data_IF_424213901649
#
_entry.id   IF_424213901649
#
_cell.length_a   1.000
_cell.length_b   1.000
_cell.length_c   1.000
_cell.angle_alpha   90.00
_cell.angle_beta   90.00
_cell.angle_gamma   90.00
#
_symmetry.space_group_name_H-M   'P 1'
#
loop_
_entity.id
_entity.type
_entity.pdbx_description
1 polymer ?
#
# COMPACT_ATOMS: atom_id res chain seq x y z
N UNK A 1 7.17 22.55 1.75
CA UNK A 1 6.35 21.72 3.32
C UNK A 1 7.05 21.77 4.56
N UNK A 2 6.48 22.33 5.49
CA UNK A 2 7.46 22.29 7.02
C UNK A 2 6.40 20.97 7.33
N UNK A 3 6.71 20.21 7.87
CA UNK A 3 6.13 19.07 9.02
C UNK A 3 5.54 19.55 9.50
N UNK A 4 4.41 19.65 10.10
CA UNK A 4 3.58 20.43 10.55
C UNK A 4 3.28 19.65 12.30
N UNK A 5 3.31 18.35 12.19
CA UNK A 5 2.97 17.22 13.34
C UNK A 5 4.29 17.18 14.14
N UNK A 6 5.37 17.65 13.85
CA UNK A 6 6.60 18.02 14.79
C UNK A 6 6.46 19.18 15.39
N UNK A 7 5.89 19.85 14.99
CA UNK A 7 5.65 21.08 15.80
C UNK A 7 4.82 21.07 17.47
N UNK A 8 3.95 19.46 17.62
CA UNK A 8 3.35 18.67 18.20
C UNK A 8 4.77 17.83 19.28
N UNK A 9 5.68 17.32 18.81
CA UNK A 9 6.54 16.52 19.02
C UNK A 9 7.79 17.13 19.33
N UNK A 10 8.30 16.41 20.30
CA UNK A 10 10.25 16.37 20.83
C UNK A 10 10.93 16.65 19.88
N UNK A 11 10.83 15.49 18.88
CA UNK A 11 11.46 14.88 17.72
C UNK A 11 11.10 14.95 16.70
N UNK A 12 11.94 16.11 15.86
CA UNK A 12 11.19 16.05 14.40
C UNK A 12 11.35 15.26 13.70
N UNK A 13 12.68 14.12 13.68
CA UNK A 13 12.25 13.10 13.25
C UNK A 13 10.71 11.65 13.59
N UNK A 14 10.09 11.92 14.50
CA UNK A 14 9.70 10.92 15.33
C UNK A 14 8.19 10.72 14.12
N UNK A 15 7.90 12.26 14.08
CA UNK A 15 6.39 11.97 13.07
C UNK A 15 7.14 13.04 11.65
N UNK A 16 6.75 12.38 10.47
CA UNK A 16 6.85 13.12 9.43
C UNK A 16 5.52 13.62 8.87
N UNK A 17 4.43 12.87 9.61
CA UNK A 17 2.58 12.81 8.60
C UNK A 17 2.84 14.59 8.47
N UNK A 18 2.31 14.74 7.20
CA UNK A 18 1.93 16.09 6.53
C UNK A 18 0.09 16.37 7.15
N UNK A 19 0.47 17.14 8.44
CA UNK A 19 -0.49 18.36 8.91
C UNK A 19 -1.89 16.69 9.29
N UNK A 20 -1.73 15.95 9.99
CA UNK A 20 -2.93 15.06 10.73
C UNK A 20 -3.74 15.96 11.26
N UNK A 21 -4.83 15.54 10.96
CA UNK A 21 -6.08 15.70 11.94
C UNK A 21 -5.36 15.42 12.77
N UNK A 22 -5.95 16.28 14.07
CA UNK A 22 -5.47 15.90 15.41
C UNK A 22 -6.29 15.47 15.97
N UNK A 23 -7.65 15.69 15.76
CA UNK A 23 -8.57 15.07 16.25
C UNK A 23 -8.78 13.43 15.72
N UNK A 24 -8.58 12.82 16.84
CA UNK A 24 -8.49 10.93 16.60
C UNK A 24 -9.14 10.20 17.60
N UNK A 25 -10.30 11.27 17.73
CA UNK A 25 -10.93 10.60 19.54
C UNK A 25 -11.52 9.09 18.85
N UNK A 26 -12.34 9.37 17.70
CA UNK A 26 -12.94 9.07 16.58
C UNK A 26 -12.26 7.73 16.97
N UNK A 27 -11.44 7.17 16.55
CA UNK A 27 -10.42 6.26 16.76
C UNK A 27 -10.97 4.93 17.76
N UNK A 28 -10.96 5.78 18.98
CA UNK A 28 -11.33 5.06 20.35
C UNK A 28 -12.92 4.74 20.71
N UNK A 29 -13.15 5.02 19.44
CA UNK A 29 -15.28 4.47 19.84
C UNK A 29 -15.42 3.34 19.58
N UNK A 30 -14.81 2.37 18.49
CA UNK A 30 -14.85 1.07 18.45
C UNK A 30 -13.67 0.57 19.11
N UNK A 31 -13.17 0.10 20.43
CA UNK A 31 -12.33 -0.25 20.86
C UNK A 31 -11.98 -1.43 20.72
N UNK A 32 -13.11 -2.29 20.40
CA UNK A 32 -12.41 -3.57 20.42
C UNK A 32 -12.36 -4.47 18.99
N UNK A 33 -12.72 -3.69 17.69
CA UNK A 33 -11.90 -3.65 16.32
C UNK A 33 -10.57 -2.89 16.78
N UNK A 34 -10.80 -2.02 16.83
CA UNK A 34 -9.07 -1.63 17.27
C UNK A 34 -8.08 -2.66 18.09
N UNK A 35 -8.51 -2.89 18.96
CA UNK A 35 -7.50 -4.16 20.06
C UNK A 35 -7.22 -5.36 19.17
N UNK A 36 -8.63 -6.05 18.37
CA UNK A 36 -7.84 -6.84 17.73
C UNK A 36 -7.26 -6.71 16.47
N UNK A 37 -7.53 -5.39 15.74
CA UNK A 37 -6.59 -5.66 14.72
C UNK A 37 -5.03 -4.72 14.86
N UNK A 38 -4.49 -4.57 16.65
CA UNK A 38 -3.55 -4.26 17.10
C UNK A 38 -3.18 -5.78 17.36
N UNK A 39 -3.68 -6.54 17.84
CA UNK A 39 -3.60 -8.24 18.21
C UNK A 39 -3.14 -8.66 17.12
N UNK A 40 -3.97 -8.57 15.82
CA UNK A 40 -3.60 -9.30 14.68
C UNK A 40 -2.49 -9.15 14.16
N UNK A 41 -1.99 -7.77 14.31
CA UNK A 41 -0.82 -6.87 13.72
C UNK A 41 0.52 -7.36 14.26
N UNK A 42 0.22 -7.51 16.19
CA UNK A 42 1.86 -8.03 16.48
C UNK A 42 1.62 -9.37 16.40
N UNK A 43 1.29 -10.09 16.10
CA UNK A 43 1.11 -11.60 15.53
C UNK A 43 2.37 -11.85 13.63
N UNK A 44 1.89 -10.70 13.20
CA UNK A 44 2.75 -10.34 11.87
C UNK A 44 4.21 -9.97 12.20
N UNK A 45 5.01 -9.54 13.37
CA UNK A 45 6.22 -9.12 13.78
C UNK A 45 6.51 -10.40 14.87
N UNK A 46 6.05 -11.57 14.69
CA UNK A 46 6.47 -12.47 15.91
C UNK A 46 7.99 -12.70 16.10
N UNK A 47 8.82 -11.76 15.97
CA UNK A 47 10.09 -11.73 15.93
C UNK A 47 11.00 -10.81 16.88
N UNK A 48 9.61 -9.76 17.20
CA UNK A 48 9.69 -9.16 18.36
C UNK A 48 8.81 -8.87 19.42
N UNK A 49 9.08 -9.95 20.42
CA UNK A 49 9.07 -10.00 21.75
C UNK A 49 8.48 -8.80 22.56
N UNK A 50 8.49 -7.29 22.38
CA UNK A 50 8.39 -6.47 22.83
C UNK A 50 7.30 -5.58 22.26
N UNK A 51 6.46 -5.83 21.60
CA UNK A 51 5.43 -4.85 21.17
C UNK A 51 3.97 -4.93 21.50
N UNK A 52 3.72 -4.96 22.93
CA UNK A 52 2.40 -5.12 23.46
C UNK A 52 1.56 -4.18 23.22
N UNK A 53 1.06 -3.19 22.61
CA UNK A 53 0.61 -1.63 22.78
C UNK A 53 -0.80 -2.37 23.39
N UNK A 54 -1.05 -1.35 24.66
CA UNK A 54 -1.89 -1.46 25.28
C UNK A 54 -3.12 -0.21 25.00
N UNK A 55 -4.21 -0.72 24.06
CA UNK A 55 -5.04 0.43 23.32
C UNK A 55 -6.12 1.34 24.63
N UNK A 56 -5.61 0.62 25.77
CA UNK A 56 -6.38 1.70 26.84
C UNK A 56 -5.46 2.69 26.88
N UNK A 57 -4.39 1.99 27.64
CA UNK A 57 -3.10 3.58 27.67
C UNK A 57 -3.07 4.18 26.49
N UNK A 58 -2.49 3.99 25.54
CA UNK A 58 -3.02 4.58 24.19
C UNK A 58 -3.64 5.63 24.02
N UNK A 59 -5.31 5.12 24.43
CA UNK A 59 -6.81 6.15 24.62
C UNK A 59 -6.22 7.15 25.71
N UNK A 60 -5.80 6.95 26.72
CA UNK A 60 -5.97 7.81 27.82
C UNK A 60 -4.67 8.90 27.65
N UNK A 61 -3.48 8.41 26.94
CA UNK A 61 -1.90 9.58 26.65
C UNK A 61 -2.58 9.97 25.33
N UNK A 62 -3.35 9.70 24.91
CA UNK A 62 -3.76 10.83 23.67
C UNK A 62 -4.75 11.64 24.31
N UNK A 63 -5.78 11.43 25.30
CA UNK A 63 -6.74 12.60 25.69
C UNK A 63 -5.86 13.57 26.55
N UNK A 64 -4.89 12.81 27.28
CA UNK A 64 -4.19 13.68 28.35
C UNK A 64 -3.37 14.85 27.42
N UNK A 65 -2.90 14.36 26.48
CA UNK A 65 -1.94 15.32 25.05
C UNK A 65 -3.46 15.99 24.43
N UNK A 66 -4.86 15.48 24.02
CA UNK A 66 -5.72 16.58 23.69
C UNK A 66 -6.32 17.71 24.68
N UNK A 67 -6.62 17.16 25.74
CA UNK A 67 -6.97 18.11 26.81
C UNK A 67 -5.74 19.50 26.69
N UNK A 68 -4.44 18.96 26.84
CA UNK A 68 -3.27 20.24 26.68
C UNK A 68 -3.36 21.27 25.28
N UNK A 69 -3.91 20.36 24.37
CA UNK A 69 -3.90 20.71 23.17
C UNK A 69 -5.07 21.95 23.16
N UNK A 70 -6.15 21.64 23.15
CA UNK A 70 -7.51 22.38 23.31
C UNK A 70 -7.11 23.46 24.18
N UNK A 71 -6.80 22.98 25.28
CA UNK A 71 -6.42 24.31 26.51
C UNK A 71 -5.00 25.40 25.65
N UNK A 72 -4.74 24.86 24.55
CA UNK A 72 -3.67 25.66 24.17
C UNK A 72 -4.29 26.35 22.61
N UNK A 73 -5.07 25.64 22.08
CA UNK A 73 -5.70 26.32 20.69
C UNK A 73 -6.68 27.65 21.65
N UNK A 74 -7.46 26.91 22.27
CA UNK A 74 -8.95 28.07 22.96
C UNK A 74 -7.97 29.07 24.01
N UNK A 75 -6.55 29.25 23.95
CA UNK A 75 -6.50 29.79 24.83
C UNK A 75 -6.63 31.63 24.60
N UNK A 76 -7.62 32.12 25.33
CA UNK A 76 -8.15 33.62 24.81
C UNK A 76 -7.28 34.32 26.20
N UNK A 77 -5.93 34.90 26.43
CA UNK A 77 -5.86 35.64 27.36
C UNK A 77 -5.86 37.41 27.09
N UNK A 78 -6.10 38.12 28.31
CA UNK A 78 -6.60 39.38 28.39
C UNK A 78 -5.25 40.44 27.76
N UNK A 79 -4.39 39.80 28.23
CA UNK A 79 -3.05 40.72 27.66
C UNK A 79 -1.76 40.51 27.00
N UNK A 80 -1.13 40.75 25.66
CA UNK A 80 -0.02 40.14 24.94
C UNK A 80 0.79 39.75 25.75
N UNK A 81 1.39 39.44 27.34
CA UNK A 81 2.54 39.14 27.89
C UNK A 81 2.34 37.81 28.33
N UNK A 82 1.19 37.94 29.09
CA UNK A 82 0.71 36.41 29.84
C UNK A 82 0.08 35.52 28.97
N UNK A 83 -0.51 36.19 27.52
CA UNK A 83 -0.54 35.07 26.45
C UNK A 83 0.71 34.22 25.94
N UNK A 84 1.92 34.98 25.58
CA UNK A 84 2.76 34.48 25.28
C UNK A 84 3.59 33.74 26.63
N UNK A 85 3.28 33.88 27.76
CA UNK A 85 4.23 32.91 28.78
C UNK A 85 3.28 31.92 29.01
N UNK A 86 1.93 32.33 28.59
CA UNK A 86 0.71 30.29 28.96
C UNK A 86 0.93 29.84 27.60
N UNK A 87 1.04 30.42 26.46
CA UNK A 87 1.41 29.37 24.77
C UNK A 87 2.14 28.60 25.50
N UNK A 88 3.87 29.45 25.82
CA UNK A 88 5.22 28.88 26.08
C UNK A 88 5.10 27.61 27.36
N UNK A 89 4.24 28.11 28.21
CA UNK A 89 4.04 26.68 29.30
C UNK A 89 3.03 25.56 28.56
N UNK A 90 1.92 25.59 27.99
CA UNK A 90 1.16 24.56 27.61
C UNK A 90 1.40 24.06 25.75
N UNK A 91 2.34 24.98 25.50
CA UNK A 91 3.40 24.02 24.27
C UNK A 91 4.47 23.41 24.63
N UNK A 92 4.63 23.80 25.75
CA UNK A 92 6.35 22.46 26.24
C UNK A 92 5.14 21.34 27.43
N UNK A 93 4.28 21.43 27.93
CA UNK A 93 3.46 20.88 28.53
C UNK A 93 2.98 19.95 27.22
N UNK A 94 2.07 19.88 26.04
CA UNK A 94 1.95 19.27 24.97
C UNK A 94 3.12 18.72 24.38
N UNK A 95 4.68 19.21 24.45
CA UNK A 95 5.42 18.70 24.18
C UNK A 95 6.07 17.35 24.89
N UNK A 96 5.55 17.81 26.09
CA UNK A 96 6.06 16.73 27.31
C UNK A 96 5.24 15.43 27.23
N UNK A 97 3.94 16.01 26.87
CA UNK A 97 2.61 14.75 26.09
C UNK A 97 3.01 13.94 24.93
N UNK A 98 3.91 14.67 23.81
CA UNK A 98 4.29 13.88 22.70
C UNK A 98 3.99 12.91 22.22
N UNK A 99 4.11 11.80 22.90
CA UNK A 99 3.82 10.25 22.74
C UNK A 99 2.60 10.02 22.78
N UNK A 100 1.43 10.73 23.71
CA UNK A 100 0.04 10.31 23.31
C UNK A 100 -0.32 10.41 21.63
N UNK A 101 -0.26 11.47 20.93
CA UNK A 101 -0.12 12.06 20.03
C UNK A 101 0.25 10.76 19.08
N UNK A 102 1.73 10.42 19.27
CA UNK A 102 2.60 9.80 18.28
C UNK A 102 2.28 7.99 18.05
N UNK A 103 1.66 7.49 19.43
CA UNK A 103 1.64 6.11 19.85
C UNK A 103 -0.49 6.03 19.17
N UNK A 104 -0.89 7.05 19.17
CA UNK A 104 -2.09 7.46 18.33
C UNK A 104 -2.01 7.38 16.72
N UNK A 105 -0.99 8.32 16.37
CA UNK A 105 -0.79 8.08 14.81
C UNK A 105 0.09 6.71 14.61
N UNK A 106 0.41 5.89 15.33
CA UNK A 106 1.23 4.57 15.37
C UNK A 106 -0.14 3.57 14.92
N UNK A 107 -1.26 3.57 15.61
CA UNK A 107 -2.65 2.73 15.22
C UNK A 107 -3.04 2.76 13.87
N UNK A 108 -3.36 1.09 13.54
CA UNK A 108 -3.78 0.41 12.58
C UNK A 108 -5.04 0.87 12.09
N UNK A 109 -5.55 1.09 10.82
CA UNK A 109 -6.78 1.22 10.42
C UNK A 109 -7.54 0.65 10.96
N UNK A 110 -9.23 1.15 11.27
CA UNK A 110 -10.38 0.52 11.75
C UNK A 110 -10.74 -0.83 11.11
N UNK A 111 -11.40 -1.66 10.91
CA UNK A 111 -11.94 -2.71 10.77
C UNK A 111 -13.15 -2.69 9.64
N UNK A 112 -13.11 -3.06 8.53
CA UNK A 112 -14.75 -2.67 7.63
C UNK A 112 -15.44 -4.20 7.94
N UNK A 113 -16.48 -4.24 8.56
CA UNK A 113 -17.18 -5.08 9.35
C UNK A 113 -17.25 -6.09 8.68
N UNK A 114 -16.76 -6.55 7.53
CA UNK A 114 -16.80 -8.06 6.62
C UNK A 114 -15.32 -8.50 6.39
N UNK A 115 -14.47 -7.76 7.26
CA UNK A 115 -12.88 -8.37 7.62
C UNK A 115 -13.03 -9.59 8.55
N UNK A 116 -12.29 -10.62 8.13
CA UNK A 116 -12.41 -11.76 9.33
C UNK A 116 -11.08 -11.63 10.07
N UNK A 117 -11.78 -11.58 11.86
CA UNK A 117 -10.91 -11.66 12.66
C UNK A 117 -10.27 -12.53 12.93
N UNK A 118 -10.50 -13.65 12.82
CA UNK A 118 -10.05 -15.07 13.38
C UNK A 118 -8.80 -15.23 12.85
N UNK A 119 -7.59 -15.26 14.32
CA UNK A 119 -6.44 -15.48 14.45
C UNK A 119 -6.27 -17.06 14.49
N UNK A 120 -6.62 -17.42 13.28
CA UNK A 120 -5.74 -18.78 13.31
C UNK A 120 -4.08 -18.77 13.38
N UNK A 121 -3.41 -19.46 13.98
CA UNK A 121 -2.39 -19.85 14.27
C UNK A 121 -1.76 -19.80 12.75
N UNK A 122 -0.67 -19.24 12.73
CA UNK A 122 0.08 -19.32 10.89
C UNK A 122 0.32 -20.97 11.15
N UNK A 123 -0.92 -21.91 9.99
CA UNK A 123 -0.21 -23.42 9.59
C UNK A 123 0.81 -22.65 9.08
N UNK A 124 2.19 -22.43 9.23
CA UNK A 124 3.33 -22.73 8.48
C UNK A 124 3.39 -23.77 8.20
N UNK A 125 3.03 -24.23 6.78
CA UNK A 125 3.59 -25.48 6.54
C UNK A 125 4.90 -25.12 5.54
N UNK A 126 5.79 -25.54 6.13
CA UNK A 126 7.16 -25.45 5.89
C UNK A 126 7.22 -25.75 4.20
N UNK A 127 7.17 -24.64 3.41
CA UNK A 127 6.96 -24.57 1.88
C UNK A 127 8.45 -24.95 1.46
N UNK A 128 8.52 -26.21 1.01
CA UNK A 128 9.07 -26.85 0.07
C UNK A 128 9.67 -26.05 -1.36
N UNK A 129 10.98 -24.98 -0.66
CA UNK A 129 11.31 -23.85 -1.59
C UNK A 129 11.65 -24.44 -2.86
N UNK A 130 11.69 -25.59 -3.28
CA UNK A 130 12.59 -26.68 -4.23
C UNK A 130 11.54 -26.46 -5.68
N UNK A 131 9.74 -26.45 -5.43
CA UNK A 131 9.01 -26.74 -6.48
C UNK A 131 8.52 -25.67 -7.12
N UNK A 132 9.30 -24.36 -6.37
CA UNK A 132 8.59 -22.66 -6.49
C UNK A 132 9.51 -22.02 -7.59
N UNK A 133 10.48 -22.75 -8.30
CA UNK A 133 11.28 -21.59 -9.02
C UNK A 133 11.73 -22.27 -10.26
N UNK A 134 10.62 -23.19 -10.86
CA UNK A 134 10.45 -23.14 -12.63
C UNK A 134 11.02 -22.57 -13.59
N UNK A 135 10.22 -21.04 -13.34
CA UNK A 135 10.55 -20.15 -14.75
C UNK A 135 12.12 -19.51 -14.04
N UNK A 136 12.70 -19.78 -12.71
CA UNK A 136 13.83 -18.39 -12.67
C UNK A 136 14.41 -19.52 -13.44
N UNK A 137 14.55 -20.74 -13.04
CA UNK A 137 16.02 -22.23 -14.24
C UNK A 137 15.36 -22.19 -15.27
N UNK A 138 14.43 -21.91 -15.76
CA UNK A 138 13.96 -21.62 -17.69
C UNK A 138 14.53 -20.56 -18.01
N UNK A 139 14.47 -19.04 -17.63
CA UNK A 139 14.68 -17.81 -17.60
C UNK A 139 16.12 -17.98 -18.28
N UNK A 140 17.03 -18.13 -16.92
CA UNK A 140 18.59 -18.38 -16.79
C UNK A 140 19.00 -19.12 -18.18
N UNK A 141 18.66 -20.17 -18.08
CA UNK A 141 18.84 -20.81 -19.17
C UNK A 141 18.66 -20.83 -20.78
N UNK A 142 17.56 -20.13 -20.62
CA UNK A 142 17.10 -19.19 -22.38
C UNK A 142 18.04 -17.64 -22.02
N UNK A 143 18.59 -17.78 -21.19
CA UNK A 143 19.49 -16.08 -21.34
C UNK A 143 18.96 -15.01 -21.33
N UNK A 144 17.19 -15.36 -20.83
CA UNK A 144 16.23 -14.07 -20.42
C UNK A 144 16.10 -13.31 -19.67
N UNK A 145 16.74 -13.62 -18.48
CA UNK A 145 17.36 -13.21 -17.20
C UNK A 145 18.77 -13.11 -16.52
N UNK A 146 19.24 -12.07 -16.15
CA UNK A 146 20.17 -11.77 -15.06
C UNK A 146 20.12 -11.45 -13.92
N UNK A 147 19.77 -12.61 -12.89
CA UNK A 147 20.10 -11.88 -11.53
C UNK A 147 21.37 -11.60 -11.13
N UNK A 148 21.41 -10.04 -10.13
CA UNK A 148 22.61 -9.73 -9.71
C UNK A 148 21.89 -9.99 -8.01
N UNK A 149 22.42 -10.94 -7.17
CA UNK A 149 22.27 -11.50 -6.25
C UNK A 149 22.90 -10.66 -4.82
N UNK A 150 23.54 -9.69 -5.06
CA UNK A 150 23.83 -8.73 -3.92
C UNK A 150 23.41 -7.40 -3.86
N UNK A 151 22.46 -7.01 -5.02
CA UNK A 151 21.28 -5.83 -4.70
C UNK A 151 19.74 -6.40 -5.06
N UNK A 152 19.51 -7.86 -4.90
CA UNK A 152 18.68 -8.48 -5.33
C UNK A 152 17.51 -7.55 -6.14
N UNK A 153 18.46 -7.87 -7.40
CA UNK A 153 17.67 -6.79 -8.61
C UNK A 153 18.22 -8.31 -9.72
N UNK A 154 17.00 -8.25 -10.85
CA UNK A 154 16.75 -8.59 -12.16
C UNK A 154 16.84 -8.11 -13.61
N UNK A 155 17.46 -8.42 -14.49
CA UNK A 155 17.24 -7.83 -15.45
C UNK A 155 16.57 -8.94 -16.84
N UNK A 156 15.55 -8.40 -17.06
CA UNK A 156 14.97 -8.90 -18.18
C UNK A 156 14.84 -9.05 -19.25
N UNK A 157 15.40 -9.78 -20.14
CA UNK A 157 15.69 -9.36 -21.82
C UNK A 157 14.55 -10.40 -22.48
N UNK A 158 13.96 -9.89 -23.79
CA UNK A 158 13.26 -10.72 -24.59
C UNK A 158 11.57 -11.21 -24.25
N UNK A 159 11.53 -12.53 -23.96
CA UNK A 159 9.87 -12.72 -23.70
C UNK A 159 9.61 -12.26 -22.49
N UNK A 160 10.23 -11.95 -21.14
CA UNK A 160 9.39 -11.66 -19.69
C UNK A 160 9.35 -10.00 -20.44
N UNK A 161 9.97 -9.18 -20.80
CA UNK A 161 10.01 -8.10 -21.01
C UNK A 161 9.31 -7.52 -21.85
N UNK A 162 9.01 -8.19 -22.77
CA UNK A 162 7.76 -7.99 -23.61
C UNK A 162 6.07 -8.50 -23.15
N UNK A 163 5.98 -9.27 -22.44
CA UNK A 163 4.95 -9.71 -21.27
C UNK A 163 4.76 -9.17 -20.60
N UNK A 164 5.35 -7.97 -20.15
CA UNK A 164 5.59 -6.83 -18.60
C UNK A 164 5.01 -5.75 -19.68
N UNK A 165 5.25 -5.11 -20.63
CA UNK A 165 5.36 -4.23 -21.55
C UNK A 165 3.75 -4.65 -22.27
N UNK A 166 3.25 -5.83 -22.43
CA UNK A 166 2.31 -6.54 -22.91
C UNK A 166 0.97 -5.88 -21.91
N UNK A 167 1.55 -6.27 -20.63
CA UNK A 167 0.76 -6.53 -19.63
C UNK A 167 0.12 -4.89 -19.03
N UNK A 168 0.83 -3.95 -19.44
CA UNK A 168 0.64 -2.46 -18.98
C UNK A 168 -0.57 -1.99 -19.26
N UNK A 169 0.33 -2.20 -21.16
CA UNK A 169 -0.88 -2.02 -21.91
C UNK A 169 -2.64 -2.70 -21.50
N UNK A 170 -2.29 -3.80 -21.67
CA UNK A 170 -3.56 -4.48 -21.55
C UNK A 170 -4.56 -4.09 -20.16
N UNK A 171 -3.88 -4.02 -19.12
CA UNK A 171 -4.52 -3.41 -17.64
C UNK A 171 -5.13 -2.05 -18.06
N UNK A 172 -4.34 -1.16 -18.72
CA UNK A 172 -4.65 0.33 -18.96
C UNK A 172 -5.78 -0.03 -20.59
N UNK A 173 -6.20 -0.78 -21.12
CA UNK A 173 -7.26 -0.91 -22.16
C UNK A 173 -8.56 -1.47 -21.40
N UNK A 174 -8.55 -2.28 -20.57
CA UNK A 174 -9.44 -3.33 -20.03
C UNK A 174 -10.20 -2.64 -18.58
N UNK A 175 -9.11 -1.79 -17.55
CA UNK A 175 -9.87 -1.12 -16.55
C UNK A 175 -10.89 -0.06 -17.51
N UNK A 176 -11.95 -0.58 -17.41
CA UNK A 176 -12.98 0.90 -17.83
C UNK A 176 -13.27 1.92 -16.70
N UNK A 177 -14.32 3.00 -17.69
CA UNK A 177 -14.93 4.18 -16.79
C UNK A 177 -13.57 5.32 -16.79
N UNK A 178 -13.89 6.39 -16.14
CA UNK A 178 -13.56 7.97 -15.80
C UNK A 178 -12.11 7.24 -15.41
N UNK A 179 -10.73 7.05 -15.93
CA UNK A 179 -9.87 6.85 -15.80
C UNK A 179 -8.48 8.24 -15.75
N UNK A 180 -7.83 8.51 -15.31
CA UNK A 180 -6.93 9.60 -15.13
C UNK A 180 -5.42 8.89 -15.40
N UNK A 181 -4.83 8.43 -16.44
CA UNK A 181 -3.65 7.91 -16.25
C UNK A 181 -2.77 8.94 -15.89
N UNK A 182 -1.88 8.61 -14.76
CA UNK A 182 -0.68 9.49 -13.50
C UNK A 182 0.14 9.15 -14.03
N UNK A 183 1.82 9.93 -13.86
CA UNK A 183 3.21 9.44 -13.54
C UNK A 183 3.24 9.94 -12.28
N UNK A 184 3.28 9.47 -11.31
CA UNK A 184 3.60 9.79 -9.92
C UNK A 184 4.97 9.86 -9.62
N UNK A 185 5.34 10.38 -8.48
CA UNK A 185 6.91 10.92 -8.35
C UNK A 185 7.11 9.41 -8.21
N UNK A 186 8.79 8.93 -8.46
CA UNK A 186 8.90 7.67 -7.79
C UNK A 186 9.70 7.71 -6.45
N UNK A 187 10.11 9.08 -5.79
CA UNK A 187 10.64 9.24 -4.57
C UNK A 187 9.42 9.96 -3.93
N UNK A 188 9.18 9.41 -2.94
CA UNK A 188 8.55 10.64 -1.78
C UNK A 188 9.25 10.77 -0.66
N UNK A 189 9.03 11.88 0.09
CA UNK A 189 9.62 12.03 1.32
C UNK A 189 8.96 11.36 2.72
N UNK A 190 9.31 10.64 4.28
CA UNK A 190 9.13 9.57 4.79
C UNK A 190 7.63 9.85 5.43
N UNK A 191 7.62 11.69 5.59
CA UNK A 191 5.98 12.15 5.39
C UNK A 191 5.23 11.08 4.68
N UNK A 192 5.39 11.56 3.64
CA UNK A 192 4.18 10.23 3.23
C UNK A 192 3.52 9.02 3.38
N UNK A 193 5.26 8.11 3.60
CA UNK A 193 4.88 6.99 4.00
C UNK A 193 4.51 6.50 5.05
N UNK A 194 4.89 7.72 6.21
CA UNK A 194 4.29 7.63 7.77
C UNK A 194 2.63 8.09 7.43
N UNK A 195 2.70 8.68 6.75
CA UNK A 195 1.00 9.51 6.60
C UNK A 195 -0.04 8.16 6.24
N UNK A 196 0.20 7.44 5.02
CA UNK A 196 -0.15 5.59 4.97
C UNK A 196 0.46 5.22 5.94
N UNK A 197 1.11 5.22 6.70
CA UNK A 197 1.27 4.09 7.99
C UNK A 197 2.34 3.22 7.61
N UNK A 198 3.17 3.22 6.65
CA UNK A 198 3.81 1.90 6.08
C UNK A 198 5.34 2.20 6.75
N UNK A 199 5.99 1.14 7.02
CA UNK A 199 7.24 1.05 7.56
C UNK A 199 8.65 1.99 6.13
N UNK A 200 9.03 2.72 6.56
CA UNK A 200 10.19 3.56 6.26
C UNK A 200 11.48 2.70 5.59
N UNK A 201 11.61 1.36 6.46
CA UNK A 201 12.67 0.49 6.20
C UNK A 201 12.46 -0.03 5.00
N UNK A 202 10.43 -0.26 4.74
CA UNK A 202 10.66 -1.25 3.24
C UNK A 202 11.01 -0.47 2.54
N UNK A 203 11.53 0.78 2.07
CA UNK A 203 11.51 1.17 1.01
C UNK A 203 13.59 1.81 0.93
N UNK A 204 13.95 1.68 -0.37
CA UNK A 204 14.93 2.03 -0.66
C UNK A 204 15.25 4.00 -0.38
N UNK A 205 15.97 4.27 0.51
CA UNK A 205 16.41 5.18 1.08
C UNK A 205 17.64 6.31 0.66
N UNK A 206 17.18 7.50 -0.17
CA UNK A 206 18.54 8.15 -0.94
C UNK A 206 18.88 9.25 0.61
N UNK A 207 19.77 9.70 1.05
CA UNK A 207 20.65 10.11 2.04
C UNK A 207 21.36 11.01 1.13
N UNK A 208 20.75 12.36 1.11
CA UNK A 208 21.81 13.58 0.49
C UNK A 208 22.57 14.03 1.81
N UNK A 209 23.92 13.76 1.62
CA UNK A 209 25.21 14.20 2.70
C UNK A 209 24.94 16.19 2.38
N UNK A 210 24.17 16.60 3.53
CA UNK A 210 24.52 18.07 4.28
C UNK A 210 23.34 18.75 5.03
N UNK A 211 22.50 18.24 4.40
CA UNK A 211 20.52 19.09 5.00
C UNK A 211 19.64 18.12 4.99
N UNK A 212 19.46 17.24 5.91
CA UNK A 212 18.27 16.55 6.68
C UNK A 212 16.67 15.84 5.80
N UNK A 213 16.81 15.97 4.64
CA UNK A 213 16.07 15.48 3.41
C UNK A 213 15.77 13.82 3.31
N UNK A 214 15.40 12.86 3.68
CA UNK A 214 15.47 11.29 3.54
C UNK A 214 14.37 11.16 2.28
N UNK A 215 14.46 10.56 1.07
CA UNK A 215 13.86 10.71 -0.18
C UNK A 215 13.80 9.15 -0.02
N UNK A 216 12.92 8.51 -0.27
CA UNK A 216 12.91 6.76 -0.19
C UNK A 216 11.74 6.61 -1.79
N UNK A 217 12.67 5.84 -2.22
CA UNK A 217 12.13 5.07 -4.01
C UNK A 217 10.96 3.88 -3.33
N UNK A 218 9.74 5.02 -3.56
CA UNK A 218 8.38 3.97 -3.52
C UNK A 218 8.23 3.55 -4.53
N UNK A 219 8.54 4.15 -6.24
CA UNK A 219 8.19 4.11 -7.31
C UNK A 219 6.67 3.91 -7.38
N UNK A 220 6.11 3.28 -8.69
CA UNK A 220 4.55 3.16 -8.54
C UNK A 220 3.59 2.36 -7.21
N UNK A 221 3.48 3.24 -6.31
CA UNK A 221 3.10 2.44 -5.17
C UNK A 221 1.93 3.23 -4.62
N UNK A 222 1.16 2.98 -2.93
CA UNK A 222 0.18 3.75 -2.94
C UNK A 222 0.77 5.44 -2.43
N UNK A 223 1.58 5.51 -1.69
CA UNK A 223 2.73 6.38 -0.70
C UNK A 223 2.82 7.33 -2.36
N UNK A 224 3.40 7.06 -3.56
CA UNK A 224 3.79 7.81 -4.80
C UNK A 224 2.00 8.29 -5.53
N UNK A 225 1.26 7.71 -5.17
CA UNK A 225 -0.15 8.16 -6.04
C UNK A 225 -0.42 9.34 -4.78
N UNK A 226 -0.79 8.96 -3.18
CA UNK A 226 -1.53 9.75 -2.63
C UNK A 226 -0.45 11.08 -2.48
N UNK A 227 0.46 11.23 -2.75
CA UNK A 227 1.49 12.55 -2.93
C UNK A 227 0.94 13.48 -3.34
N UNK A 228 0.27 12.91 -4.77
CA UNK A 228 -0.15 14.16 -5.33
C UNK A 228 -1.22 14.89 -4.28
N UNK A 229 -2.06 15.01 -3.74
CA UNK A 229 -3.42 14.95 -2.98
C UNK A 229 -2.58 15.26 -1.71
N UNK A 230 -1.19 15.78 -1.09
CA UNK A 230 -1.50 16.36 0.29
C UNK A 230 -1.93 17.56 0.31
N UNK A 231 -2.89 17.97 1.43
CA UNK A 231 -3.29 19.43 1.34
C UNK A 231 -4.42 19.35 0.30
N UNK A 232 -4.53 18.83 -0.54
CA UNK A 232 -5.81 19.10 -1.41
C UNK A 232 -7.37 19.04 -1.01
N UNK A 233 -8.54 19.65 -1.79
CA UNK A 233 -9.52 19.98 -1.91
C UNK A 233 -10.21 19.01 -2.92
N UNK A 234 -10.90 18.11 -2.90
CA UNK A 234 -11.58 17.97 -4.16
C UNK A 234 -12.61 17.95 -4.10
N UNK A 235 -13.50 18.57 -5.12
CA UNK A 235 -14.79 19.46 -5.49
C UNK A 235 -15.16 18.70 -6.09
N UNK A 236 -17.06 18.75 -5.61
CA UNK A 236 -18.18 18.12 -6.45
C UNK A 236 -18.23 18.08 -7.74
N UNK A 237 -17.66 18.45 -8.37
CA UNK A 237 -17.37 18.74 -10.00
C UNK A 237 -16.87 18.03 -10.80
N UNK A 238 -16.17 17.18 -10.03
CA UNK A 238 -15.56 16.18 -10.83
C UNK A 238 -16.49 14.80 -10.94
N UNK A 239 -15.53 14.24 -11.70
CA UNK A 239 -16.75 12.39 -12.09
C UNK A 239 -16.12 11.51 -11.32
N UNK A 240 -17.21 11.50 -10.46
CA UNK A 240 -17.11 10.52 -9.35
C UNK A 240 -17.30 9.15 -9.90
N UNK A 241 -16.65 7.95 -9.17
CA UNK A 241 -15.46 7.83 -8.27
C UNK A 241 -14.11 8.33 -8.90
N UNK A 242 -13.35 8.99 -8.97
CA UNK A 242 -11.80 9.55 -9.57
C UNK A 242 -10.57 8.69 -9.42
N UNK A 243 -10.67 8.29 -10.44
CA UNK A 243 -9.72 6.76 -10.64
C UNK A 243 -8.60 7.42 -10.94
N UNK A 244 -7.40 7.44 -10.58
CA UNK A 244 -6.04 7.56 -11.17
C UNK A 244 -5.38 6.09 -11.28
N UNK A 245 -4.81 5.59 -12.40
CA UNK A 245 -4.06 4.42 -12.89
C UNK A 245 -2.44 4.80 -13.24
N UNK A 246 -2.05 4.01 -12.37
CA UNK A 246 -0.49 4.34 -12.88
C UNK A 246 0.49 2.95 -13.13
N UNK A 247 1.53 2.62 -14.08
CA UNK A 247 2.00 1.73 -14.19
C UNK A 247 3.90 1.74 -14.67
N UNK A 248 4.51 0.88 -13.49
CA UNK A 248 5.95 1.19 -13.94
C UNK A 248 6.62 0.68 -13.08
N UNK A 249 7.74 1.34 -12.09
CA UNK A 249 8.31 0.42 -11.49
C UNK A 249 8.40 0.95 -9.84
N UNK A 250 7.98 -0.63 -8.92
CA UNK A 250 7.79 -0.56 -7.76
C UNK A 250 8.94 -0.85 -7.08
N UNK A 251 9.35 -0.34 -6.01
CA UNK A 251 11.09 -0.87 -5.62
C UNK A 251 10.37 -0.85 -3.72
N UNK A 252 10.74 -2.32 -3.19
CA UNK A 252 10.75 -2.24 -1.66
C UNK A 252 11.88 -3.42 -1.54
N UNK A 253 12.40 -3.29 -0.51
CA UNK A 253 13.43 -3.80 0.59
C UNK A 253 12.96 -5.29 0.60
N UNK A 254 13.72 -6.06 -0.14
CA UNK A 254 13.30 -7.73 0.57
C UNK A 254 13.56 -7.98 2.17
N UNK A 255 12.69 -8.79 2.56
CA UNK A 255 13.20 -9.10 3.73
C UNK A 255 14.66 -9.91 4.13
N UNK A 256 14.70 -10.65 5.09
CA UNK A 256 15.86 -11.46 4.98
C UNK A 256 15.88 -12.92 4.51
N UNK A 257 15.53 -12.54 3.13
CA UNK A 257 15.14 -13.99 2.07
C UNK A 257 16.78 -14.27 1.27
N UNK A 258 17.04 -15.28 1.83
CA UNK A 258 18.53 -16.04 1.25
C UNK A 258 18.75 -15.24 -0.16
N UNK A 259 19.70 -14.53 -1.07
CA UNK A 259 20.33 -14.20 -2.05
C UNK A 259 20.18 -14.99 -3.10
N UNK A 260 19.99 -16.78 -2.86
CA UNK A 260 20.03 -18.14 -3.42
C UNK A 260 18.63 -18.20 -3.65
N UNK A 261 17.51 -17.90 -3.29
CA UNK A 261 16.27 -17.90 -3.38
C UNK A 261 15.73 -17.13 -4.30
N UNK A 262 15.79 -15.94 -4.90
CA UNK A 262 15.86 -14.75 -5.71
C UNK A 262 14.82 -15.02 -7.30
N UNK A 263 13.50 -14.87 -7.26
CA UNK A 263 12.92 -15.06 -7.94
C UNK A 263 11.98 -13.83 -8.77
N UNK A 264 11.01 -14.05 -9.71
CA UNK A 264 10.24 -13.00 -10.44
C UNK A 264 9.52 -12.75 -8.84
N UNK A 265 8.95 -13.53 -7.92
CA UNK A 265 8.13 -12.91 -7.07
C UNK A 265 8.71 -12.42 -5.96
N UNK A 266 9.68 -12.56 -5.28
CA UNK A 266 10.45 -11.95 -4.67
C UNK A 266 11.35 -10.86 -4.48
N UNK A 267 11.80 -10.73 -5.85
CA UNK A 267 12.92 -9.59 -6.63
C UNK A 267 12.52 -7.58 -5.84
N UNK A 268 13.41 -7.17 -5.84
CA UNK A 268 13.07 -5.65 -4.72
C UNK A 268 12.29 -4.88 -5.75
N UNK A 269 12.78 -4.69 -7.25
CA UNK A 269 12.27 -4.02 -8.07
C UNK A 269 11.05 -4.62 -8.65
N UNK A 270 9.70 -4.69 -8.97
CA UNK A 270 8.81 -5.03 -9.78
C UNK A 270 8.01 -4.21 -10.44
N UNK A 271 7.62 -4.84 -11.90
CA UNK A 271 6.68 -4.09 -12.31
C UNK A 271 5.27 -4.01 -12.21
N UNK A 272 4.79 -2.99 -12.10
CA UNK A 272 3.36 -2.93 -11.44
C UNK A 272 2.47 -1.92 -12.06
N UNK A 273 1.01 -1.94 -11.88
CA UNK A 273 -0.33 -1.68 -12.32
C UNK A 273 -0.86 -0.98 -10.99
N UNK A 274 -1.09 -0.23 -10.54
CA UNK A 274 -1.72 0.48 -9.52
C UNK A 274 -2.61 1.52 -9.57
N UNK A 275 -4.07 0.92 -9.31
CA UNK A 275 -5.09 2.08 -9.28
C UNK A 275 -5.24 3.04 -8.07
N UNK A 276 -5.57 4.01 -7.71
CA UNK A 276 -6.15 4.54 -6.56
C UNK A 276 -7.60 4.79 -6.87
N UNK A 277 -8.64 5.18 -6.31
CA UNK A 277 -9.95 5.62 -6.98
C UNK A 277 -10.31 5.79 -5.52
N UNK A 278 -10.27 7.38 -5.73
CA UNK A 278 -11.55 8.33 -4.86
C UNK A 278 -12.77 8.55 -4.70
N UNK A 279 -13.36 7.61 -3.30
CA UNK A 279 -14.74 7.87 -3.31
C UNK A 279 -15.38 9.04 -2.49
N UNK A 280 -16.63 9.40 -2.45
CA UNK A 280 -17.04 9.92 -1.63
C UNK A 280 -17.65 9.99 -0.42
N UNK A 281 -18.60 8.61 -0.80
CA UNK A 281 -19.37 8.05 0.30
C UNK A 281 -18.72 6.97 0.64
N UNK A 282 -19.46 5.95 1.72
CA UNK A 282 -18.96 4.66 2.12
C UNK A 282 -19.41 3.26 1.10
N UNK A 283 -20.79 4.08 0.66
CA UNK A 283 -21.60 3.28 -0.41
C UNK A 283 -20.71 3.54 -1.68
N UNK A 284 -20.54 4.20 -2.05
CA UNK A 284 -19.49 4.89 -3.35
C UNK A 284 -17.93 3.73 -3.42
N UNK A 285 -17.35 3.78 -2.05
CA UNK A 285 -16.28 3.00 -1.30
C UNK A 285 -16.56 1.59 -1.89
N UNK A 286 -17.51 1.02 -1.21
CA UNK A 286 -17.96 -0.46 -1.46
C UNK A 286 -18.29 -0.86 -2.94
N UNK A 287 -18.95 0.09 -3.46
CA UNK A 287 -19.41 -0.46 -4.65
C UNK A 287 -18.08 -0.39 -5.38
N UNK A 288 -17.36 0.55 -5.74
CA UNK A 288 -16.03 0.97 -5.86
C UNK A 288 -15.41 0.00 -5.95
N UNK A 289 -14.78 -0.69 -4.78
CA UNK A 289 -14.35 -2.06 -4.13
C UNK A 289 -14.82 -3.20 -5.01
N UNK A 290 -16.37 -3.38 -5.05
CA UNK A 290 -16.73 -4.83 -5.57
C UNK A 290 -16.17 -4.48 -7.11
N UNK A 291 -16.70 -3.60 -7.43
CA UNK A 291 -16.45 -3.69 -8.62
C UNK A 291 -14.84 -3.90 -9.34
N UNK A 292 -14.23 -3.11 -8.81
CA UNK A 292 -12.90 -3.34 -9.21
C UNK A 292 -12.15 -4.50 -8.62
N UNK A 293 -12.45 -5.79 -8.19
CA UNK A 293 -12.26 -7.05 -7.38
C UNK A 293 -12.56 -7.61 -8.56
N UNK A 294 -13.75 -7.41 -9.60
CA UNK A 294 -14.65 -8.31 -10.33
C UNK A 294 -13.60 -7.91 -11.73
N UNK A 295 -13.64 -6.55 -12.32
CA UNK A 295 -13.02 -6.25 -13.49
C UNK A 295 -11.68 -6.62 -13.36
N UNK A 296 -10.58 -6.87 -12.38
CA UNK A 296 -9.65 -7.48 -11.93
C UNK A 296 -9.36 -8.87 -12.41
N UNK A 297 -10.14 -9.67 -11.72
CA UNK A 297 -10.81 -11.11 -11.89
C UNK A 297 -10.68 -11.19 -13.19
N UNK A 298 -11.76 -10.68 -13.64
CA UNK A 298 -12.37 -11.08 -15.43
C UNK A 298 -11.20 -11.04 -16.13
N UNK A 299 -10.02 -9.68 -15.66
CA UNK A 299 -8.78 -9.38 -16.88
C UNK A 299 -8.08 -10.58 -16.84
N UNK A 300 -7.77 -10.93 -15.65
CA UNK A 300 -6.71 -12.21 -15.04
C UNK A 300 -7.54 -13.70 -15.71
N UNK A 301 -8.70 -13.58 -15.75
CA UNK A 301 -9.16 -15.13 -15.69
C UNK A 301 -10.09 -15.35 -17.67
N UNK A 302 -10.51 -14.13 -18.24
CA UNK A 302 -11.35 -14.28 -19.21
C UNK A 302 -9.64 -13.75 -20.70
N UNK A 303 -9.25 -12.74 -20.07
CA UNK A 303 -8.08 -12.45 -21.29
C UNK A 303 -6.50 -12.58 -20.95
N UNK A 304 -6.02 -13.25 -19.95
CA UNK A 304 -5.26 -14.07 -19.80
C UNK A 304 -5.20 -15.82 -19.67
N UNK A 305 -6.42 -16.57 -19.29
CA UNK A 305 -7.09 -17.66 -19.34
C UNK A 305 -5.79 -18.08 -17.74
N UNK A 306 -5.83 -17.46 -16.75
CA UNK A 306 -5.31 -17.68 -15.21
C UNK A 306 -6.15 -18.22 -14.37
N UNK A 307 -5.90 -19.44 -13.67
CA UNK A 307 -7.12 -19.92 -12.80
C UNK A 307 -6.49 -18.78 -11.44
N UNK A 308 -7.48 -18.25 -11.19
CA UNK A 308 -7.69 -17.07 -10.13
C UNK A 308 -8.63 -17.74 -8.90
N UNK A 309 -7.89 -17.90 -7.55
CA UNK A 309 -8.74 -18.11 -6.47
C UNK A 309 -8.70 -16.37 -5.74
N UNK A 310 -9.83 -16.10 -5.49
CA UNK A 310 -10.16 -14.82 -4.94
C UNK A 310 -10.32 -14.77 -3.34
N UNK A 311 -9.76 -14.39 -2.74
CA UNK A 311 -10.18 -14.60 -0.89
C UNK A 311 -9.93 -13.77 -0.08
N UNK A 312 -10.34 -13.54 1.21
CA UNK A 312 -10.29 -11.75 2.30
C UNK A 312 -9.23 -12.24 2.56
N UNK A 313 -8.59 -10.83 2.95
CA UNK A 313 -7.41 -11.13 3.26
C UNK A 313 -7.39 -10.79 4.67
N UNK A 314 -7.06 -11.81 6.07
CA UNK A 314 -7.49 -11.51 7.35
C UNK A 314 -7.06 -10.50 7.56
N UNK A 315 -7.69 -10.48 9.00
CA UNK A 315 -6.67 -9.00 9.88
C UNK A 315 -5.66 -9.18 9.88
N UNK A 316 -4.74 -10.23 10.63
CA UNK A 316 -3.81 -10.20 10.37
C UNK A 316 -2.70 -10.14 9.20
N UNK A 317 -2.85 -10.38 8.14
CA UNK A 317 -1.87 -10.05 6.99
C UNK A 317 -2.55 -8.77 5.82
N UNK A 318 -3.66 -8.03 7.16
CA UNK A 318 -3.87 -6.34 6.72
C UNK A 318 -2.36 -5.56 6.37
N UNK A 319 -2.60 -4.54 5.60
CA UNK A 319 -1.22 -3.32 5.93
C UNK A 319 -1.97 -2.70 7.12
N UNK A 320 -1.29 -1.56 7.74
CA UNK A 320 -2.03 -0.79 8.89
C UNK A 320 -2.82 0.38 8.34
N UNK A 321 -2.78 0.57 7.13
CA UNK A 321 -3.75 1.67 6.31
C UNK A 321 -5.13 0.87 5.50
N UNK A 322 -5.16 -0.65 5.71
CA UNK A 322 -6.28 -1.43 5.18
C UNK A 322 -7.70 -1.33 6.16
N UNK A 323 -8.22 -1.21 5.79
CA UNK A 323 -9.59 -1.45 6.32
C UNK A 323 -10.03 -3.06 6.09
N UNK A 324 -9.76 -3.45 4.61
CA UNK A 324 -10.21 -4.94 4.64
C UNK A 324 -9.29 -4.78 3.08
N UNK A 325 -9.05 -6.08 2.48
CA UNK A 325 -8.68 -6.49 1.33
C UNK A 325 -9.22 -7.83 0.88
N UNK A 326 -9.28 -7.87 -0.32
CA UNK A 326 -9.17 -9.08 -1.27
C UNK A 326 -7.73 -9.50 -1.89
N UNK A 327 -7.36 -10.39 -1.70
CA UNK A 327 -6.39 -11.01 -2.68
C UNK A 327 -6.83 -11.99 -3.84
N UNK A 328 -6.21 -11.55 -5.00
CA UNK A 328 -6.12 -12.69 -6.18
C UNK A 328 -4.89 -13.52 -6.38
N UNK A 329 -4.82 -14.96 -6.51
CA UNK A 329 -4.08 -15.90 -6.21
C UNK A 329 -3.81 -16.31 -7.60
N UNK A 330 -3.24 -17.31 -7.92
CA UNK A 330 -2.99 -18.24 -8.85
C UNK A 330 -2.91 -19.64 -8.18
N UNK A 331 -3.52 -20.47 -8.49
CA UNK A 331 -3.63 -21.99 -8.29
C UNK A 331 -2.51 -22.85 -8.07
N UNK A 332 -1.34 -22.04 -8.37
CA UNK A 332 -0.06 -22.80 -8.62
C UNK A 332 0.95 -22.81 -7.54
N UNK A 333 0.94 -21.23 -7.07
CA UNK A 333 1.38 -20.61 -5.61
C UNK A 333 0.74 -20.18 -4.15
N UNK A 334 0.73 -21.16 -3.76
CA UNK A 334 0.04 -20.84 -2.34
C UNK A 334 -0.05 -19.40 -1.14
N UNK A 335 1.15 -19.01 -1.76
CA UNK A 335 1.32 -17.09 -0.98
C UNK A 335 1.31 -16.10 -2.19
N UNK A 336 1.56 -16.56 -2.91
CA UNK A 336 2.24 -15.38 -4.08
C UNK A 336 0.90 -14.49 -4.26
N UNK A 337 0.23 -13.43 -4.07
CA UNK A 337 -0.78 -12.64 -4.48
C UNK A 337 -0.47 -12.36 -5.58
N UNK A 338 -1.33 -12.23 -6.36
CA UNK A 338 -0.85 -11.23 -8.26
C UNK A 338 -1.06 -10.14 -7.90
N UNK A 339 -2.62 -9.80 -7.84
CA UNK A 339 -3.14 -8.41 -7.49
C UNK A 339 -4.16 -8.27 -5.97
N UNK A 340 -3.83 -7.23 -5.21
CA UNK A 340 -4.59 -6.90 -4.02
C UNK A 340 -5.14 -5.52 -4.44
N UNK A 341 -6.51 -6.14 -3.59
CA UNK A 341 -7.95 -5.09 -4.10
C UNK A 341 -8.05 -4.66 -2.21
N UNK A 342 -7.45 -3.12 -2.38
CA UNK A 342 -7.79 -2.95 -0.42
C UNK A 342 -9.03 -1.64 -0.15
N UNK A 343 -9.97 -2.01 0.28
CA UNK A 343 -10.72 -0.69 1.55
C UNK A 343 -9.65 0.08 1.97
N UNK A 344 -9.90 1.29 2.38
CA UNK A 344 -8.82 2.12 3.41
C UNK A 344 -9.96 3.47 4.38
N UNK A 345 -11.10 3.61 3.29
CA UNK A 345 -12.07 4.50 3.93
C UNK A 345 -11.08 5.79 3.80
N UNK A 346 -11.81 7.00 4.93
CA UNK A 346 -10.21 8.21 5.68
C UNK A 346 -9.53 8.38 6.00
N UNK A 347 -8.92 6.65 5.89
CA UNK A 347 -7.51 6.94 7.30
C UNK A 347 -6.12 7.71 6.60
N UNK A 348 -5.67 7.57 5.44
CA UNK A 348 -4.98 7.79 4.57
C UNK A 348 -5.05 9.57 4.47
N UNK A 349 -6.49 9.61 3.95
CA UNK A 349 -6.64 11.52 3.52
C UNK A 349 -6.62 12.37 4.92
N UNK A 350 -7.25 11.52 6.56
CA UNK A 350 -7.00 12.45 7.56
C UNK A 350 -5.68 12.42 8.10
N UNK A 351 -4.68 11.83 7.61
CA UNK A 351 -3.52 11.84 7.33
C UNK A 351 -2.79 12.83 7.05
N UNK A 352 -3.14 12.82 5.67
CA UNK A 352 -2.44 13.69 5.08
C UNK A 352 -3.32 14.67 4.26
N UNK A 353 -4.49 15.39 4.82
CA UNK A 353 -5.33 16.10 5.13
C UNK A 353 -6.03 16.49 3.68
N UNK A 354 -6.42 15.72 2.51
CA UNK A 354 -6.97 15.10 1.80
C UNK A 354 -8.28 15.78 2.02
N UNK A 355 -9.14 16.37 1.44
CA UNK A 355 -10.24 17.00 1.75
C UNK A 355 -11.42 17.14 0.89
N UNK A 356 -12.93 16.58 0.68
CA UNK A 356 -14.06 16.32 0.03
C UNK A 356 -14.78 17.57 -0.07
N UNK A 357 -14.53 18.38 -1.11
CA UNK A 357 -15.68 19.94 -0.85
C UNK A 357 -16.99 19.18 -1.04
N UNK A 358 -17.83 18.90 -0.04
CA UNK A 358 -19.51 18.57 -0.60
C UNK A 358 -20.26 19.80 -0.12
N UNK A 359 -20.11 20.00 0.90
CA UNK A 359 -20.88 20.96 1.48
C UNK A 359 -19.78 22.23 2.30
N UNK A 360 -20.85 23.77 1.95
CA UNK A 360 -20.24 25.20 2.42
C UNK A 360 -20.26 24.34 4.38
N UNK A 361 -18.78 24.60 4.70
CA UNK A 361 -18.86 24.92 6.04
C UNK A 361 -18.78 23.32 6.67
N UNK A 362 -18.67 22.03 6.34
CA UNK A 362 -18.37 20.71 6.66
C UNK A 362 -16.94 20.55 6.12
N UNK A 363 -15.85 20.10 6.73
CA UNK A 363 -14.89 19.40 6.57
C UNK A 363 -15.06 17.52 6.68
N UNK A 364 -14.91 17.90 5.20
CA UNK A 364 -15.13 15.74 5.06
C UNK A 364 -13.70 15.22 3.96
N UNK A 365 -13.38 13.75 3.82
CA UNK A 365 -12.42 13.28 3.86
C UNK A 365 -12.72 12.78 2.85
N UNK A 366 -11.96 12.41 1.68
CA UNK A 366 -12.10 11.25 0.80
C UNK A 366 -11.99 10.04 1.16
N UNK A 367 -12.57 8.96 0.83
CA UNK A 367 -12.64 7.89 1.05
C UNK A 367 -11.64 6.86 -0.11
N UNK A 368 -10.62 6.21 0.03
CA UNK A 368 -10.27 5.52 -1.05
C UNK A 368 -10.13 3.81 -1.12
N UNK A 369 -10.09 3.45 -2.47
CA UNK A 369 -9.62 2.23 -2.99
C UNK A 369 -8.78 2.17 -3.68
N UNK A 370 -7.69 1.17 -3.64
CA UNK A 370 -6.73 0.85 -3.74
C UNK A 370 -6.37 -0.49 -4.62
N UNK A 371 -5.88 -0.39 -5.56
CA UNK A 371 -5.51 -1.89 -6.59
C UNK A 371 -4.26 -2.01 -6.70
N UNK A 372 -3.10 -3.00 -6.33
CA UNK A 372 -2.33 -3.20 -6.82
C UNK A 372 -1.87 -4.48 -7.28
N UNK A 373 -1.65 -4.57 -8.71
CA UNK A 373 -1.49 -5.54 -9.82
C UNK A 373 0.20 -5.41 -9.74
N UNK A 374 0.41 -6.66 -9.75
CA UNK A 374 2.03 -7.41 -9.89
C UNK A 374 2.17 -8.03 -10.71
N UNK A 375 2.51 -7.44 -11.92
CA UNK A 375 3.08 -7.54 -13.81
C UNK A 375 4.09 -8.75 -13.44
N UNK A 376 5.15 -8.54 -12.67
CA UNK A 376 6.19 -9.24 -12.58
C UNK A 376 5.79 -10.52 -12.20
N UNK A 377 5.05 -10.54 -11.31
CA UNK A 377 4.47 -12.09 -10.61
C UNK A 377 3.42 -12.72 -11.55
N UNK A 378 2.59 -11.83 -12.51
CA UNK A 378 1.85 -12.03 -13.89
C UNK A 378 3.13 -12.93 -14.68
N UNK A 379 3.62 -12.74 -14.95
CA UNK A 379 4.55 -13.20 -15.73
C UNK A 379 5.23 -14.10 -15.92
N UNK A 380 6.00 -14.46 -14.52
CA UNK A 380 6.48 -15.47 -13.74
C UNK A 380 5.16 -16.68 -14.22
N UNK A 381 3.95 -16.35 -13.50
CA UNK A 381 2.40 -17.31 -13.84
C UNK A 381 2.33 -18.11 -15.23
N UNK A 382 2.51 -17.13 -16.07
CA UNK A 382 2.15 -17.03 -17.65
C UNK A 382 3.73 -17.93 -18.31
N UNK A 383 4.67 -17.80 -17.73
CA UNK A 383 5.87 -18.72 -18.39
C UNK A 383 5.35 -20.03 -17.62
N UNK A 384 5.27 -20.34 -16.28
CA UNK A 384 5.30 -21.69 -15.75
C UNK A 384 3.69 -22.49 -16.17
N UNK A 385 2.56 -21.82 -16.56
CA UNK A 385 1.55 -22.36 -17.15
C UNK A 385 1.88 -22.47 -19.37
N UNK A 386 2.33 -21.73 -19.43
CA UNK A 386 2.23 -21.69 -21.11
C UNK A 386 3.78 -22.27 -21.86
N UNK A 387 5.05 -22.19 -20.83
CA UNK A 387 5.98 -22.10 -21.64
C UNK A 387 6.48 -23.31 -20.81
N UNK A 388 6.29 -23.77 -19.46
CA UNK A 388 7.35 -24.91 -19.20
C UNK A 388 5.89 -25.74 -18.73
N UNK A 389 4.59 -25.68 -17.99
CA UNK A 389 4.02 -26.90 -18.40
C UNK A 389 3.02 -27.07 -19.71
N UNK A 390 3.63 -26.41 -20.77
CA UNK A 390 3.18 -26.53 -22.47
C UNK A 390 1.61 -26.62 -22.70
N UNK A 391 0.41 -25.92 -22.16
CA UNK A 391 -0.59 -26.05 -21.78
C UNK A 391 -0.74 -24.89 -22.80
N UNK A 392 -1.54 -25.44 -23.48
CA UNK A 392 -2.06 -24.54 -24.77
C UNK A 392 -2.86 -23.21 -24.58
N UNK A 393 -2.35 -22.20 -25.35
CA UNK A 393 -2.65 -20.69 -25.24
C UNK A 393 -4.35 -20.94 -26.11
N UNK A 394 -5.31 -20.85 -24.87
CA UNK A 394 -6.76 -20.53 -25.42
C UNK A 394 -6.70 -19.62 -26.36
N UNK A 395 -7.53 -19.80 -27.75
CA UNK A 395 -8.28 -18.51 -28.85
C UNK A 395 -8.34 -17.56 -28.04
N UNK A 396 -8.83 -17.40 -26.98
CA UNK A 396 -9.54 -16.00 -26.00
C UNK A 396 -8.72 -15.44 -25.50
N UNK A 397 -7.44 -15.67 -25.22
CA UNK A 397 -6.30 -14.82 -25.14
C UNK A 397 -5.72 -13.85 -26.15
N UNK A 398 -5.48 -12.74 -26.01
CA UNK A 398 -4.92 -11.58 -26.85
C UNK A 398 -3.85 -11.78 -27.64
N UNK A 399 -4.56 -11.98 -29.05
CA UNK A 399 -3.39 -12.39 -30.13
C UNK A 399 -2.36 -11.68 -30.54
N UNK A 400 -1.99 -10.86 -29.50
CA UNK A 400 -0.47 -10.44 -29.44
C UNK A 400 0.35 -11.59 -28.33
N UNK A 401 -0.09 -11.80 -27.12
CA UNK A 401 0.43 -12.48 -26.36
C UNK A 401 0.22 -14.27 -26.78
N UNK A 402 -0.66 -14.30 -27.62
CA UNK A 402 -0.28 -15.55 -28.23
C UNK A 402 0.52 -16.57 -29.28
N UNK A 403 0.58 -14.78 -30.20
CA UNK A 403 1.65 -14.72 -31.05
C UNK A 403 2.98 -14.46 -30.10
N UNK A 404 3.52 -14.16 -29.56
CA UNK A 404 4.78 -13.62 -28.38
C UNK A 404 5.30 -15.25 -27.82
N UNK A 405 4.18 -15.84 -27.51
CA UNK A 405 4.13 -17.31 -26.80
C UNK A 405 4.59 -18.22 -27.83
N UNK A 406 3.91 -18.10 -28.85
CA UNK A 406 3.71 -19.05 -29.56
C UNK A 406 5.49 -19.30 -30.87
N UNK A 407 5.70 -17.74 -31.20
CA UNK A 407 6.77 -18.02 -31.69
C UNK A 407 7.93 -18.54 -30.67
N UNK A 408 8.15 -18.18 -29.70
CA UNK A 408 8.82 -18.57 -28.80
C UNK A 408 9.16 -20.29 -28.49
N UNK A 409 7.71 -21.08 -28.53
CA UNK A 409 7.55 -22.15 -28.50
C UNK A 409 8.15 -22.96 -29.77
N UNK A 410 7.82 -21.77 -30.59
CA UNK A 410 8.42 -22.84 -31.99
C UNK A 410 10.08 -22.52 -32.12
N UNK A 411 10.68 -21.57 -31.74
CA UNK A 411 12.03 -21.34 -31.83
C UNK A 411 12.60 -22.65 -30.65
N UNK A 412 12.22 -23.14 -29.60
CA UNK A 412 12.60 -24.06 -28.75
C UNK A 412 12.87 -25.65 -29.46
N UNK A 413 12.01 -25.56 -30.83
CA UNK A 413 11.40 -27.13 -31.33
C UNK A 413 12.57 -27.16 -32.28
N UNK A 414 13.20 -25.57 -32.54
CA UNK A 414 14.23 -26.00 -33.94
C UNK A 414 15.63 -25.64 -33.59
#
# INVERSE_FOLDING_TARGET
>A
MTHLACRFCNDESAVHVVDPLLDLRYRFEDMKGLKCMTEASILKHSSSKDWKVDVESVAANYHRWWDVYTKWRDSTAESQAEKLSRDRELRQRMLNESEGLLDALRLPNDLSANTVCEVTAPLINEVDYEQNNKHIFFLEKAGMIKVEPSISNAHLIGLPASLQYFLQKLFREELTGNILNVSPPYFVRGAIIDGVNLSKESFPLFATDAHKRSLYLTGHSIPSLVALFVKKSLTKTNRWPLRLLSSGASYNIPGSVPSSILNLNNISQRLKTVLLSLCRTDEEENNEYKFLTKSVQAILEDKLSLEIASSFVPAHKLLNFESGATGLLTSTEVEATIARISTIGSYISRRLCILLDLKPKSVDFVRMVFVDIDLTRIVASLIEKYVISGQSVPESINPFLARSLMQFLNSQKS
#
